data_IF_491970761655
#
_entry.id   IF_491970761655
#
_cell.length_a   1.000
_cell.length_b   1.000
_cell.length_c   1.000
_cell.angle_alpha   90.00
_cell.angle_beta   90.00
_cell.angle_gamma   90.00
#
_symmetry.space_group_name_H-M   'P 1'
#
loop_
_entity.id
_entity.type
_entity.pdbx_description
1 polymer ?
#
# COMPACT_ATOMS: atom_id res chain seq x y z
N UNK A 1 5.00 24.15 12.63
CA UNK A 1 5.92 23.94 11.26
C UNK A 1 5.20 23.32 10.45
N UNK A 2 6.30 23.77 9.37
CA UNK A 2 5.94 23.62 7.59
C UNK A 2 7.06 22.23 6.70
N UNK A 3 6.19 22.13 5.79
CA UNK A 3 7.68 21.07 5.26
C UNK A 3 7.60 21.82 4.02
N UNK A 4 7.15 22.95 3.72
CA UNK A 4 7.67 23.69 2.37
C UNK A 4 8.42 24.88 3.39
N UNK A 5 9.07 25.39 2.31
CA UNK A 5 9.62 27.11 2.50
C UNK A 5 8.86 28.30 2.05
N UNK A 6 7.48 27.92 1.43
CA UNK A 6 6.40 29.02 1.38
C UNK A 6 5.72 29.17 2.84
N UNK A 7 6.22 30.46 3.94
CA UNK A 7 5.49 30.84 5.03
C UNK A 7 5.06 31.95 5.07
N UNK A 8 5.32 32.88 3.67
CA UNK A 8 4.44 34.15 3.63
C UNK A 8 3.00 34.01 4.05
N UNK A 9 2.33 33.16 3.69
CA UNK A 9 0.53 33.21 4.18
C UNK A 9 0.82 33.40 5.97
N UNK A 10 1.87 32.50 6.72
CA UNK A 10 1.61 32.70 8.16
C UNK A 10 2.07 34.17 8.79
N UNK A 11 3.31 34.54 7.59
CA UNK A 11 4.39 35.53 8.63
C UNK A 11 3.88 37.07 8.29
N UNK A 12 3.10 36.75 7.25
CA UNK A 12 2.42 38.43 6.79
C UNK A 12 1.03 38.44 6.62
N UNK A 13 0.41 37.59 7.63
CA UNK A 13 -0.85 37.93 7.59
C UNK A 13 -1.41 38.61 9.16
N UNK A 14 -1.87 39.69 9.22
CA UNK A 14 -1.62 40.47 10.43
C UNK A 14 -3.09 39.66 11.34
N UNK A 15 -3.91 39.13 10.44
CA UNK A 15 -5.45 39.05 11.12
C UNK A 15 -5.22 37.62 11.82
N UNK A 16 -3.93 36.83 11.48
CA UNK A 16 -3.62 35.58 12.30
C UNK A 16 -2.30 36.35 13.22
N UNK A 17 -1.56 36.68 12.76
CA UNK A 17 -0.47 37.48 14.14
C UNK A 17 -0.38 38.81 14.29
N UNK A 18 -0.49 39.58 14.91
CA UNK A 18 -0.34 40.78 15.43
C UNK A 18 0.75 41.25 14.63
N UNK A 19 1.83 40.52 15.11
CA UNK A 19 3.36 40.77 14.82
C UNK A 19 3.69 39.58 13.93
N UNK A 20 4.95 39.69 13.28
CA UNK A 20 4.69 38.32 12.70
C UNK A 20 6.03 37.72 13.75
N UNK A 21 5.33 36.12 13.38
CA UNK A 21 6.56 35.20 14.13
C UNK A 21 7.42 35.16 13.80
N UNK A 22 8.51 34.61 13.99
CA UNK A 22 10.03 33.80 13.83
C UNK A 22 10.22 32.97 13.10
N UNK A 23 11.01 33.04 11.70
CA UNK A 23 10.72 31.72 11.17
C UNK A 23 12.53 31.37 11.44
N UNK A 24 12.28 29.78 11.44
CA UNK A 24 13.60 29.33 11.93
C UNK A 24 13.58 28.37 10.37
N UNK A 25 14.66 28.73 10.03
CA UNK A 25 14.73 27.94 8.63
C UNK A 25 15.75 26.76 9.19
N UNK A 26 15.33 25.41 8.97
CA UNK A 26 16.22 24.16 9.17
C UNK A 26 16.38 23.51 7.57
N UNK A 27 18.27 23.62 6.85
CA UNK A 27 18.11 23.51 5.94
C UNK A 27 18.04 21.98 5.84
N UNK A 28 17.89 21.60 4.46
CA UNK A 28 17.51 19.91 4.24
C UNK A 28 18.97 19.45 3.30
N UNK A 29 18.93 18.19 3.14
CA UNK A 29 19.89 17.67 2.15
C UNK A 29 19.07 17.02 1.25
N UNK A 30 19.49 17.59 -0.09
CA UNK A 30 18.57 17.43 -0.87
C UNK A 30 19.48 16.64 -1.97
N UNK A 31 18.71 15.53 -2.71
CA UNK A 31 19.61 14.58 -3.75
C UNK A 31 18.95 15.40 -4.89
N UNK A 32 20.07 15.69 -6.01
CA UNK A 32 18.91 16.12 -7.34
C UNK A 32 18.41 15.18 -8.29
N UNK A 33 17.04 15.66 -8.33
CA UNK A 33 16.01 15.11 -9.15
C UNK A 33 16.28 15.68 -10.48
N UNK A 34 16.06 14.87 -11.61
CA UNK A 34 15.83 14.93 -12.91
C UNK A 34 14.55 15.21 -13.45
N UNK A 35 14.10 15.91 -13.64
CA UNK A 35 12.69 16.04 -14.35
C UNK A 35 12.42 16.03 -15.68
N UNK A 36 11.27 15.24 -16.44
CA UNK A 36 11.38 14.21 -17.55
C UNK A 36 10.03 14.81 -17.56
N UNK A 37 9.68 15.96 -18.85
CA UNK A 37 8.45 16.19 -19.76
C UNK A 37 7.74 15.40 -20.50
N UNK A 38 6.68 14.65 -20.45
CA UNK A 38 6.45 13.89 -21.86
C UNK A 38 6.21 15.54 -22.82
N UNK A 39 5.98 15.20 -24.10
CA UNK A 39 6.16 16.22 -25.39
C UNK A 39 4.49 16.49 -25.25
N UNK A 40 3.63 15.67 -25.19
CA UNK A 40 1.77 16.30 -25.08
C UNK A 40 1.34 15.76 -24.18
N UNK A 41 0.56 16.18 -23.69
CA UNK A 41 -0.57 15.54 -22.68
C UNK A 41 -1.89 14.67 -23.05
N UNK A 42 -1.70 13.57 -22.70
CA UNK A 42 -2.53 12.44 -23.39
C UNK A 42 -3.88 12.31 -22.30
N UNK A 43 -5.06 12.71 -22.83
CA UNK A 43 -6.25 12.70 -22.14
C UNK A 43 -6.19 11.39 -21.54
N UNK A 44 -5.84 10.44 -21.56
CA UNK A 44 -5.50 9.04 -20.73
C UNK A 44 -4.48 9.15 -20.50
N UNK A 45 -3.82 9.59 -19.10
CA UNK A 45 -2.78 9.50 -17.97
C UNK A 45 -2.67 8.39 -17.72
N UNK A 46 -3.85 7.40 -16.89
CA UNK A 46 -4.06 6.34 -16.60
C UNK A 46 -3.44 4.67 -17.27
N UNK A 47 -3.22 4.76 -18.74
CA UNK A 47 -2.80 4.50 -19.96
C UNK A 47 -0.93 4.46 -19.92
N UNK A 48 -1.25 6.13 -20.42
CA UNK A 48 0.61 6.38 -20.08
C UNK A 48 1.29 6.09 -18.92
N UNK A 49 0.74 6.61 -17.69
CA UNK A 49 1.00 6.05 -16.29
C UNK A 49 1.37 5.10 -16.50
N UNK A 50 0.89 3.69 -16.76
CA UNK A 50 1.04 2.19 -16.78
C UNK A 50 2.40 1.86 -17.75
N UNK A 51 2.04 2.76 -19.41
CA UNK A 51 3.42 2.50 -20.04
C UNK A 51 4.57 3.01 -19.52
N UNK A 52 4.67 4.61 -18.70
CA UNK A 52 6.08 4.67 -18.26
C UNK A 52 6.56 3.48 -17.17
N UNK A 53 5.53 3.27 -16.55
CA UNK A 53 6.33 2.45 -14.88
C UNK A 53 6.73 1.11 -15.56
N UNK A 54 6.83 0.78 -17.30
CA UNK A 54 6.86 -0.35 -17.79
C UNK A 54 8.17 -0.05 -18.25
N UNK A 55 8.27 1.03 -18.90
CA UNK A 55 9.52 1.70 -19.32
C UNK A 55 10.43 1.89 -18.57
N UNK A 56 10.26 2.20 -17.32
CA UNK A 56 11.21 2.85 -15.82
C UNK A 56 11.80 1.49 -15.53
N UNK A 57 10.32 0.39 -15.62
CA UNK A 57 11.37 -0.86 -14.82
C UNK A 57 11.96 -1.89 -15.57
N UNK A 58 11.52 -1.48 -16.99
CA UNK A 58 12.86 -2.17 -18.00
C UNK A 58 14.14 -1.64 -18.63
N UNK A 59 14.18 -0.38 -18.39
CA UNK A 59 15.30 0.01 -19.03
C UNK A 59 16.23 0.87 -17.90
N UNK A 60 15.59 1.33 -16.33
CA UNK A 60 16.08 2.32 -15.69
C UNK A 60 16.81 0.73 -14.64
N UNK A 61 17.76 1.51 -14.22
CA UNK A 61 18.56 0.23 -12.93
C UNK A 61 17.44 0.07 -12.02
N UNK A 62 18.25 -0.77 -11.00
CA UNK A 62 17.54 -0.96 -9.64
C UNK A 62 17.00 0.29 -8.77
N UNK A 63 15.76 0.31 -8.27
CA UNK A 63 15.23 1.61 -7.49
C UNK A 63 13.55 1.40 -7.51
N UNK A 64 13.21 1.36 -6.41
CA UNK A 64 11.41 1.93 -6.31
C UNK A 64 11.08 2.81 -7.22
N UNK A 65 9.91 2.55 -8.07
CA UNK A 65 8.79 3.34 -9.05
C UNK A 65 7.64 3.92 -7.36
N UNK A 66 7.53 5.60 -7.76
CA UNK A 66 6.37 5.69 -6.90
C UNK A 66 5.58 6.49 -7.99
N UNK A 67 4.17 5.90 -8.29
CA UNK A 67 3.52 6.67 -9.02
C UNK A 67 2.17 7.43 -8.15
N UNK A 68 1.77 8.45 -8.79
CA UNK A 68 0.21 9.40 -8.46
C UNK A 68 -0.33 9.14 -9.02
N UNK A 69 -1.39 8.46 -9.03
CA UNK A 69 -2.82 8.52 -9.32
C UNK A 69 -4.00 9.04 -8.19
N UNK A 70 -5.23 9.47 -8.75
CA UNK A 70 -6.04 10.58 -8.54
C UNK A 70 -6.65 10.14 -7.23
N UNK A 71 -7.79 8.97 -7.19
CA UNK A 71 -8.12 7.88 -6.64
C UNK A 71 -7.90 6.29 -6.50
N UNK A 72 -8.71 6.19 -5.44
CA UNK A 72 -8.64 4.27 -5.11
C UNK A 72 -8.47 3.36 -5.98
N UNK A 73 -9.49 3.97 -6.40
CA UNK A 73 -10.06 2.76 -7.93
C UNK A 73 -9.28 2.83 -8.98
N UNK A 74 -8.29 3.52 -9.48
CA UNK A 74 -7.14 3.87 -10.14
C UNK A 74 -6.06 3.25 -9.81
N UNK A 75 -6.01 3.31 -8.36
CA UNK A 75 -5.04 2.98 -7.58
C UNK A 75 -4.89 1.21 -7.77
N UNK A 76 -5.78 0.57 -7.39
CA UNK A 76 -6.45 -0.77 -7.46
C UNK A 76 -6.15 -1.11 -8.95
N UNK A 77 -6.43 -0.41 -10.03
CA UNK A 77 -6.71 -0.90 -11.93
C UNK A 77 -5.22 -0.96 -11.72
N UNK A 78 -4.46 0.33 -11.63
CA UNK A 78 -2.83 0.27 -12.16
C UNK A 78 -2.50 -1.11 -11.64
N UNK A 79 -2.56 -1.59 -9.97
CA UNK A 79 -1.90 -2.55 -9.51
C UNK A 79 -2.36 -3.98 -9.95
N UNK A 80 -3.05 -4.10 -10.77
CA UNK A 80 -3.81 -4.98 -11.24
C UNK A 80 -3.01 -5.52 -12.55
N UNK A 81 -3.21 -4.50 -13.22
CA UNK A 81 -2.46 -4.47 -14.74
C UNK A 81 -1.07 -4.55 -14.46
N UNK A 82 -0.08 -4.16 -13.08
CA UNK A 82 1.16 -3.80 -13.09
C UNK A 82 1.35 -5.73 -13.12
N UNK A 83 0.74 -6.61 -11.83
CA UNK A 83 1.40 -7.95 -11.24
C UNK A 83 0.64 -8.59 -12.62
N UNK A 84 -0.56 -8.26 -13.33
CA UNK A 84 -0.66 -9.17 -14.33
C UNK A 84 0.57 -8.99 -15.47
N UNK A 85 1.09 -8.00 -15.51
CA UNK A 85 2.65 -7.82 -16.36
C UNK A 85 3.47 -8.16 -16.48
N UNK A 86 3.82 -8.01 -14.91
CA UNK A 86 5.16 -8.34 -14.18
C UNK A 86 4.36 -10.01 -12.70
N UNK A 87 3.93 -10.71 -13.43
CA UNK A 87 3.80 -12.00 -12.44
C UNK A 87 5.50 -12.52 -11.28
N UNK A 88 4.88 -12.53 -10.01
CA UNK A 88 5.91 -12.50 -9.02
C UNK A 88 6.19 -14.24 -9.33
N UNK A 89 7.25 -14.49 -9.87
CA UNK A 89 7.98 -16.17 -9.30
C UNK A 89 8.39 -16.42 -8.69
N UNK A 90 7.44 -16.77 -7.81
CA UNK A 90 8.14 -16.75 -6.43
C UNK A 90 9.09 -18.15 -6.72
N UNK A 91 10.86 -17.95 -6.68
CA UNK A 91 11.39 -18.85 -6.86
C UNK A 91 12.00 -19.14 -5.05
N UNK A 92 11.63 -18.59 -4.23
CA UNK A 92 12.76 -18.65 -3.03
C UNK A 92 12.18 -19.32 -1.87
N UNK A 93 10.84 -19.41 -1.94
CA UNK A 93 9.75 -20.39 -0.48
C UNK A 93 10.23 -22.16 -0.52
N UNK A 94 11.25 -22.29 -1.71
CA UNK A 94 11.10 -23.82 -1.59
C UNK A 94 12.47 -24.44 -0.26
N UNK A 95 13.31 -23.58 0.07
CA UNK A 95 14.39 -23.79 1.32
C UNK A 95 13.70 -23.57 2.53
N UNK A 96 13.08 -22.68 2.44
CA UNK A 96 12.58 -22.63 4.14
C UNK A 96 11.35 -23.48 4.59
N UNK A 97 10.14 -24.46 3.73
CA UNK A 97 9.48 -25.33 4.11
C UNK A 97 9.97 -26.50 3.99
N UNK A 98 11.14 -26.93 3.56
CA UNK A 98 12.07 -28.03 4.11
C UNK A 98 12.89 -28.28 5.35
N UNK A 99 12.94 -27.09 6.25
CA UNK A 99 13.02 -26.56 7.44
C UNK A 99 12.53 -26.65 8.50
N UNK A 100 10.97 -26.65 8.22
CA UNK A 100 10.19 -26.45 9.52
C UNK A 100 9.88 -27.74 9.75
N UNK A 101 9.94 -28.78 8.96
CA UNK A 101 9.36 -30.37 9.03
C UNK A 101 10.16 -31.15 9.86
N UNK A 102 11.62 -30.70 9.78
CA UNK A 102 12.76 -31.43 10.91
C UNK A 102 12.94 -30.93 12.25
N UNK A 103 11.93 -30.36 12.68
CA UNK A 103 12.69 -29.32 14.04
C UNK A 103 11.22 -29.92 15.00
N UNK A 104 10.05 -30.53 14.38
CA UNK A 104 9.22 -31.04 15.29
C UNK A 104 8.79 -32.54 16.08
N UNK A 105 9.95 -33.29 15.64
CA UNK A 105 10.24 -34.36 16.23
C UNK A 105 11.41 -34.83 17.00
N UNK A 106 11.59 -34.37 17.71
CA UNK A 106 12.71 -33.83 19.19
C UNK A 106 12.15 -33.80 20.57
N UNK A 107 10.95 -33.34 20.60
CA UNK A 107 10.70 -32.99 21.62
C UNK A 107 8.87 -33.43 22.06
N UNK A 108 9.04 -35.09 22.36
CA UNK A 108 8.18 -35.39 23.35
C UNK A 108 8.52 -34.84 25.21
N UNK A 109 7.56 -35.11 25.49
CA UNK A 109 7.84 -35.09 26.83
C UNK A 109 8.21 -34.06 27.52
N UNK A 110 6.90 -32.85 29.02
CA UNK A 110 6.40 -32.66 29.84
C UNK A 110 5.54 -31.65 30.05
N UNK A 111 4.70 -32.04 30.84
CA UNK A 111 4.04 -31.26 31.96
C UNK A 111 2.86 -30.41 31.40
N UNK A 112 1.05 -30.76 31.73
CA UNK A 112 0.29 -30.31 32.11
C UNK A 112 -0.28 -29.09 32.59
N UNK A 113 -1.41 -28.53 32.48
CA UNK A 113 -2.18 -27.80 33.43
C UNK A 113 -1.65 -26.01 33.33
N UNK A 114 -3.27 -25.66 32.86
CA UNK A 114 -3.90 -24.67 33.44
C UNK A 114 -3.63 -23.16 32.47
N UNK A 115 -4.78 -22.82 31.86
CA UNK A 115 -6.16 -21.94 31.93
C UNK A 115 -5.50 -20.86 30.88
N UNK A 116 -5.96 -20.25 29.86
CA UNK A 116 -7.10 -19.04 29.85
C UNK A 116 -6.50 -18.03 29.49
N UNK A 117 -7.33 -17.30 28.59
CA UNK A 117 -7.24 -15.73 28.30
C UNK A 117 -6.91 -15.73 26.61
N UNK A 118 -7.18 -15.25 25.67
CA UNK A 118 -8.44 -14.53 25.56
C UNK A 118 -8.83 -14.85 23.80
N UNK A 119 -9.83 -14.93 23.84
CA UNK A 119 -11.08 -14.83 22.20
C UNK A 119 -10.75 -14.83 20.83
N UNK A 120 -11.13 -15.13 20.15
CA UNK A 120 -11.69 -15.50 18.94
C UNK A 120 -12.96 -14.64 18.27
N UNK A 121 -12.28 -14.06 17.55
CA UNK A 121 -13.43 -12.77 16.08
C UNK A 121 -12.60 -12.61 15.03
N UNK A 122 -13.17 -13.50 14.02
CA UNK A 122 -14.13 -12.86 13.18
C UNK A 122 -13.49 -12.06 12.42
N UNK A 123 -13.18 -11.44 10.77
CA UNK A 123 -14.34 -12.36 9.81
C UNK A 123 -12.94 -12.36 8.81
N UNK A 124 -12.96 -13.15 7.33
CA UNK A 124 -14.09 -13.35 6.32
C UNK A 124 -13.76 -14.54 6.05
N UNK A 125 -15.33 -15.83 6.06
CA UNK A 125 -15.58 -16.68 4.94
C UNK A 125 -16.07 -16.35 3.80
N UNK A 126 -15.70 -17.59 2.72
CA UNK A 126 -16.20 -17.58 1.41
C UNK A 126 -17.08 -18.88 1.77
N UNK A 127 -18.04 -18.64 0.93
CA UNK A 127 -19.09 -19.40 0.37
C UNK A 127 -20.07 -20.16 0.90
N UNK A 128 -21.54 -19.79 1.00
CA UNK A 128 -22.31 -20.67 0.51
C UNK A 128 -23.79 -19.93 -0.07
N UNK A 129 -23.93 -19.91 -1.43
CA UNK A 129 -25.13 -19.62 -1.89
C UNK A 129 -26.31 -20.98 -1.76
N UNK A 130 -27.05 -20.95 -1.30
CA UNK A 130 -28.35 -21.83 -1.79
C UNK A 130 -29.07 -21.45 0.01
N UNK A 131 -30.45 -21.69 -0.33
CA UNK A 131 -31.23 -22.15 1.09
C UNK A 131 -32.59 -21.44 0.94
N UNK A 132 -32.50 -19.80 0.42
CA UNK A 132 -33.89 -18.86 0.45
C UNK A 132 -34.64 -19.22 -0.15
N UNK A 133 -35.56 -19.89 -0.77
CA UNK A 133 -36.81 -19.86 -1.48
C UNK A 133 -37.85 -20.58 -0.56
N UNK A 134 -37.55 -21.46 0.76
CA UNK A 134 -38.37 -21.75 1.44
C UNK A 134 -38.99 -21.14 3.19
N UNK A 135 -40.30 -20.43 3.21
CA UNK A 135 -40.71 -20.16 4.76
C UNK A 135 -40.55 -18.45 3.95
N UNK A 136 -41.63 -18.25 3.29
CA UNK A 136 -42.82 -17.40 3.63
C UNK A 136 -43.94 -18.02 3.02
N UNK A 137 -45.04 -17.81 3.93
CA UNK A 137 -46.50 -18.03 3.76
C UNK A 137 -46.73 -19.04 4.61
N UNK A 138 -47.33 -18.93 6.30
CA UNK A 138 -48.78 -18.63 6.26
C UNK A 138 -48.87 -18.52 8.19
N UNK A 139 -50.03 -17.64 8.45
CA UNK A 139 -50.98 -17.28 9.53
C UNK A 139 -51.47 -15.58 9.05
N UNK A 140 -52.39 -15.37 8.69
CA UNK A 140 -53.52 -15.48 9.31
C UNK A 140 -54.23 -17.06 8.63
#
# INVERSE_FOLDING_TARGET
MSATLRVEDFTENKHLFKNPPPVIKIDSRQYPVTIHFSKYTNPNYMQEAFKKVCKIHSISPSGGILVFVTGRAEVLSLCRMLKAKFPITHQIDQENRSNKMKKSKVNETTTVNNEQIIEKSMDDDKNSENINSKLRINLD
#
